data_IF_119720895494
#
_entry.id   IF_119720895494
#
_cell.length_a   1.000
_cell.length_b   1.000
_cell.length_c   1.000
_cell.angle_alpha   90.00
_cell.angle_beta   90.00
_cell.angle_gamma   90.00
#
_symmetry.space_group_name_H-M   'P 1'
#
loop_
_entity.id
_entity.type
_entity.pdbx_description
1 polymer ?
#
# COMPACT_ATOMS: atom_id res chain seq x y z
N UNK A 1 31.79 20.26 -1.73
CA UNK A 1 31.56 20.12 -2.49
C UNK A 1 30.89 19.42 -3.10
N UNK A 2 31.14 18.61 -2.81
CA UNK A 2 30.55 17.28 -3.04
C UNK A 2 29.80 16.33 -2.63
N UNK A 3 28.68 16.50 -1.63
CA UNK A 3 27.48 15.91 -0.75
C UNK A 3 26.57 15.98 -1.69
N UNK A 4 25.96 16.63 -2.16
CA UNK A 4 25.10 16.72 -3.11
C UNK A 4 24.88 15.66 -3.65
N UNK A 5 25.76 14.94 -4.43
CA UNK A 5 24.76 13.32 -4.97
C UNK A 5 24.47 12.26 -4.25
N UNK A 6 24.63 12.31 -2.91
CA UNK A 6 24.25 11.12 -2.16
C UNK A 6 22.69 11.67 -1.78
N UNK A 7 22.43 12.57 -2.04
CA UNK A 7 20.88 12.97 -1.62
C UNK A 7 20.23 12.62 -2.87
N UNK A 8 20.54 12.30 -3.76
CA UNK A 8 19.75 12.11 -4.95
C UNK A 8 19.29 10.71 -4.95
N UNK A 9 20.52 9.43 -4.12
CA UNK A 9 20.27 8.11 -4.06
C UNK A 9 19.40 8.07 -3.19
N UNK A 10 19.59 8.42 -2.22
CA UNK A 10 18.10 8.77 -1.13
C UNK A 10 16.90 8.46 -1.54
N UNK A 11 16.79 9.22 -3.09
CA UNK A 11 15.25 9.08 -3.32
C UNK A 11 15.00 7.94 -3.90
N UNK A 12 15.48 7.38 -4.33
CA UNK A 12 15.62 6.83 -5.75
C UNK A 12 14.84 5.10 -4.97
N UNK A 13 14.70 5.24 -3.61
CA UNK A 13 14.30 3.90 -2.84
C UNK A 13 12.49 3.57 -2.85
N UNK A 14 12.13 4.84 -2.80
CA UNK A 14 10.86 5.15 -2.68
C UNK A 14 9.69 4.56 -3.59
N UNK A 15 10.34 4.44 -5.23
CA UNK A 15 9.35 4.08 -6.18
C UNK A 15 9.06 2.52 -5.66
N UNK A 16 7.23 2.20 -5.71
CA UNK A 16 6.45 1.59 -5.98
C UNK A 16 6.99 0.05 -5.22
N UNK A 17 6.24 -0.65 -5.87
CA UNK A 17 6.83 -2.20 -4.83
C UNK A 17 7.60 -3.09 -6.15
N UNK A 18 8.58 -3.55 -5.37
CA UNK A 18 9.07 -4.60 -5.90
C UNK A 18 9.11 -6.05 -5.79
N UNK A 19 9.66 -6.57 -6.84
CA UNK A 19 9.55 -8.25 -7.83
C UNK A 19 9.15 -9.18 -5.94
N UNK A 20 9.39 -8.37 -5.15
CA UNK A 20 9.85 -9.23 -3.95
C UNK A 20 8.53 -9.05 -2.88
N UNK A 21 8.27 -7.74 -2.69
CA UNK A 21 7.19 -7.52 -2.14
C UNK A 21 6.09 -7.96 -3.03
N UNK A 22 5.38 -7.97 -3.93
CA UNK A 22 4.70 -7.99 -4.95
C UNK A 22 4.49 -9.59 -4.58
N UNK A 23 5.51 -10.81 -4.53
CA UNK A 23 5.39 -12.07 -4.37
C UNK A 23 5.28 -12.30 -3.01
N UNK A 24 4.57 -11.67 -2.24
CA UNK A 24 5.72 -11.97 -0.74
C UNK A 24 4.08 -11.37 0.14
N UNK A 25 3.25 -10.32 -0.69
CA UNK A 25 2.86 -9.59 0.17
C UNK A 25 1.41 -10.32 0.47
N UNK A 26 0.99 -9.52 1.86
CA UNK A 26 0.18 -9.81 2.51
C UNK A 26 -1.14 -9.18 2.29
N UNK A 27 -1.79 -9.11 0.86
CA UNK A 27 -2.71 -8.45 0.38
C UNK A 27 -3.88 -7.72 1.18
N UNK A 28 -4.54 -9.23 2.22
CA UNK A 28 -5.75 -8.12 3.19
C UNK A 28 -4.87 -7.53 4.60
N UNK A 29 -4.18 -7.85 4.45
CA UNK A 29 -2.78 -6.54 5.46
C UNK A 29 -3.05 -5.73 4.58
N UNK A 30 -2.54 -5.36 3.67
CA UNK A 30 -2.06 -3.95 3.17
C UNK A 30 -3.35 -3.38 2.51
N UNK A 31 -4.70 -4.23 2.12
CA UNK A 31 -5.66 -3.43 1.88
C UNK A 31 -6.11 -2.86 3.35
N UNK A 32 -6.06 -3.46 4.34
CA UNK A 32 -6.90 -3.10 5.96
C UNK A 32 -5.93 -1.46 6.51
N UNK A 33 -4.40 -1.78 6.16
CA UNK A 33 -3.32 -0.36 6.51
C UNK A 33 -4.12 0.71 5.57
N UNK A 34 -4.23 0.48 4.40
CA UNK A 34 -4.74 1.21 3.27
C UNK A 34 -5.49 2.51 3.83
N UNK A 35 -6.24 1.30 4.23
CA UNK A 35 -8.14 2.12 4.79
C UNK A 35 -7.72 2.44 5.71
N UNK A 36 -7.09 2.21 6.85
CA UNK A 36 -6.79 2.77 8.20
C UNK A 36 -5.99 4.27 8.04
N UNK A 37 -5.43 4.11 7.04
CA UNK A 37 -4.26 5.30 6.76
C UNK A 37 -5.87 6.55 5.89
N UNK A 38 -6.59 6.13 6.01
CA UNK A 38 -7.90 7.09 5.42
C UNK A 38 -6.99 6.69 3.50
N UNK A 39 -6.81 6.29 2.86
CA UNK A 39 -6.70 6.26 1.40
C UNK A 39 -7.82 5.41 0.65
N UNK A 40 -7.51 5.61 -0.62
CA UNK A 40 -8.72 4.97 -1.50
C UNK A 40 -8.27 3.57 -1.83
N UNK A 41 -9.14 2.92 -2.02
CA UNK A 41 -8.81 1.85 -3.14
C UNK A 41 -7.33 1.71 -3.83
N UNK A 42 -5.79 0.84 -3.44
CA UNK A 42 -5.00 1.22 -4.62
C UNK A 42 -4.58 -0.01 -5.32
N UNK A 43 -5.57 -0.99 -5.25
CA UNK A 43 -5.38 -2.31 -6.05
C UNK A 43 -4.82 -1.87 -7.33
N UNK A 44 -5.67 -1.11 -8.48
CA UNK A 44 -5.10 -1.12 -9.35
C UNK A 44 -3.99 -0.20 -9.64
N UNK A 45 -3.77 0.62 -8.85
CA UNK A 45 -1.88 0.56 -9.03
C UNK A 45 -0.94 -0.14 -8.49
N UNK A 46 -1.38 -1.19 -7.44
CA UNK A 46 -0.16 -2.41 -6.81
C UNK A 46 -0.90 -3.31 -8.08
N UNK A 47 -1.85 -3.49 -9.07
CA UNK A 47 -1.71 -4.36 -9.81
C UNK A 47 -0.90 -4.09 -11.46
N UNK A 48 -0.60 -2.49 -11.33
CA UNK A 48 0.16 -2.08 -12.39
C UNK A 48 1.27 -2.15 -12.08
N UNK A 49 2.04 -2.09 -10.61
CA UNK A 49 3.34 -2.24 -10.71
C UNK A 49 3.83 -3.57 -10.57
N UNK A 50 2.66 -4.72 -9.78
CA UNK A 50 3.59 -6.02 -9.73
C UNK A 50 3.31 -6.45 -11.38
N UNK A 51 2.67 -6.15 -12.10
CA UNK A 51 2.68 -6.78 -13.70
C UNK A 51 4.11 -6.69 -14.03
N UNK A 52 4.97 -5.35 -13.90
CA UNK A 52 6.33 -4.99 -14.40
C UNK A 52 6.56 -6.40 -13.68
N UNK A 53 6.64 -7.39 -12.72
CA UNK A 53 7.25 -8.34 -12.21
C UNK A 53 6.69 -9.23 -12.71
N UNK A 54 5.79 -9.43 -13.39
CA UNK A 54 4.88 -10.85 -13.77
C UNK A 54 4.32 -11.53 -12.16
N UNK A 55 3.64 -10.31 -11.79
CA UNK A 55 3.52 -11.39 -10.23
C UNK A 55 1.65 -10.73 -9.95
N UNK A 56 0.92 -11.56 -9.58
CA UNK A 56 -0.28 -11.20 -9.93
C UNK A 56 -0.45 -10.37 -8.06
N UNK A 57 -1.68 -9.99 -7.96
CA UNK A 57 -2.02 -9.04 -6.79
C UNK A 57 -3.46 -9.69 -6.80
N UNK A 58 -3.62 -10.37 -5.18
CA UNK A 58 -4.93 -10.57 -5.13
C UNK A 58 -5.70 -9.91 -4.89
N UNK A 59 -6.36 -9.25 -5.89
CA UNK A 59 -7.50 -8.19 -5.42
C UNK A 59 -8.51 -8.29 -4.54
N UNK A 60 -9.06 -9.75 -4.58
CA UNK A 60 -10.48 -9.74 -3.98
C UNK A 60 -9.61 -9.64 -2.26
N UNK A 61 -8.38 -10.65 -2.19
CA UNK A 61 -8.05 -9.93 -0.86
C UNK A 61 -7.65 -8.95 -0.31
N UNK A 62 -7.64 -8.21 -1.04
CA UNK A 62 -6.72 -6.67 -0.48
C UNK A 62 -8.22 -5.89 -0.79
N UNK A 63 -9.13 -6.42 -1.39
CA UNK A 63 -10.22 -5.41 -1.28
C UNK A 63 -11.06 -5.68 0.12
N UNK A 64 -11.03 -7.08 0.81
CA UNK A 64 -11.79 -7.60 2.21
C UNK A 64 -11.06 -6.91 2.93
N UNK A 65 -9.37 -6.86 3.24
CA UNK A 65 -9.10 -6.22 3.98
C UNK A 65 -9.50 -4.62 3.75
N UNK A 66 -9.31 -4.35 2.72
CA UNK A 66 -9.58 -2.21 2.57
C UNK A 66 -10.85 -2.37 3.24
N UNK A 67 -12.09 -3.42 2.91
CA UNK A 67 -13.36 -2.95 3.94
C UNK A 67 -13.27 -3.29 5.47
N UNK A 68 -12.90 -3.92 5.48
CA UNK A 68 -12.52 -3.97 7.16
C UNK A 68 -11.98 -2.84 7.66
N UNK A 69 -10.73 -2.35 7.18
CA UNK A 69 -9.87 -1.46 7.63
C UNK A 69 -10.89 -0.22 7.46
N UNK A 70 -11.74 -0.01 6.38
CA UNK A 70 -12.11 1.49 6.04
C UNK A 70 -13.15 1.02 7.69
N UNK A 71 -14.32 -0.07 7.85
CA UNK A 71 -14.91 0.42 8.89
C UNK A 71 -14.32 0.57 10.11
N UNK A 72 -13.00 -0.12 10.48
CA UNK A 72 -12.32 0.15 11.67
C UNK A 72 -12.17 1.41 11.54
N UNK A 73 -11.82 2.27 10.46
CA UNK A 73 -11.22 3.41 10.68
C UNK A 73 -12.63 4.44 11.23
N UNK A 74 -13.43 4.30 10.18
CA UNK A 74 -15.10 5.20 10.46
C UNK A 74 -15.13 5.12 11.74
N UNK A 75 -15.22 3.85 12.35
CA UNK A 75 -15.66 2.98 13.78
C UNK A 75 -14.94 4.14 15.21
N UNK A 76 -13.06 4.29 14.53
CA UNK A 76 -12.58 4.79 15.43
C UNK A 76 -13.05 6.61 15.34
N UNK A 77 -13.19 7.06 14.23
CA UNK A 77 -13.12 7.71 13.86
C UNK A 77 -14.37 8.88 14.72
N UNK A 78 -15.50 7.87 14.62
CA UNK A 78 -16.90 8.45 15.25
C UNK A 78 -16.32 8.25 16.70
N UNK A 79 -15.69 7.54 17.52
CA UNK A 79 -15.60 7.31 18.83
C UNK A 79 -14.94 8.71 19.28
N UNK A 80 -13.89 8.94 18.56
CA UNK A 80 -13.25 10.15 18.84
C UNK A 80 -13.65 11.53 18.77
N UNK A 81 -14.89 11.44 18.51
CA UNK A 81 -15.47 12.82 17.97
C UNK A 81 -16.50 12.94 19.05
N UNK A 82 -16.57 12.26 20.31
CA UNK A 82 -17.18 11.95 21.13
C UNK A 82 -16.64 12.71 22.56
#
# INVERSE_FOLDING_TARGET
MRSAPLLILLLCGCAGLEAEDCRRADWYTLGFRDAMYGLQRQDDTYAWQCAAHEAKVDIPRYAQGWQEGKYEFERRTAQSQD
#
